data_IF_000398946027
#
_entry.id   IF_000398946027
#
_cell.length_a   1.000
_cell.length_b   1.000
_cell.length_c   1.000
_cell.angle_alpha   90.00
_cell.angle_beta   90.00
_cell.angle_gamma   90.00
#
_symmetry.space_group_name_H-M   'P 1'
#
loop_
_entity.id
_entity.type
_entity.pdbx_description
1 polymer ?
#
# COMPACT_ATOMS: atom_id res chain seq x y z
N UNK A 1 -4.70 0.53 -19.96
CA UNK A 1 -4.28 0.81 -18.13
C UNK A 1 -4.29 -0.70 -17.78
N UNK A 2 -5.35 -1.80 -17.62
CA UNK A 2 -4.68 -2.99 -16.73
C UNK A 2 -3.58 -3.72 -17.64
N UNK A 3 -3.09 -3.60 -18.99
CA UNK A 3 -2.55 -4.52 -19.86
C UNK A 3 -1.08 -3.49 -19.54
N UNK A 4 -0.96 -1.99 -19.14
CA UNK A 4 0.02 -1.32 -19.23
C UNK A 4 0.55 -1.78 -17.20
N UNK A 5 -0.20 -1.93 -16.98
CA UNK A 5 0.20 -2.24 -15.58
C UNK A 5 0.85 -3.67 -14.94
N UNK A 6 0.13 -4.69 -15.55
CA UNK A 6 0.66 -5.78 -16.41
C UNK A 6 2.02 -6.09 -16.69
N UNK A 7 2.19 -5.05 -17.60
CA UNK A 7 3.39 -5.05 -18.01
C UNK A 7 4.49 -3.86 -16.94
N UNK A 8 4.14 -3.34 -16.82
CA UNK A 8 5.17 -2.79 -15.69
C UNK A 8 5.20 -3.88 -14.58
N UNK A 9 4.68 -4.78 -14.15
CA UNK A 9 5.18 -5.55 -12.89
C UNK A 9 5.76 -6.66 -14.15
N UNK A 10 5.09 -7.09 -14.75
CA UNK A 10 6.03 -8.27 -15.40
C UNK A 10 7.57 -7.75 -15.93
N UNK A 11 7.85 -6.21 -16.29
CA UNK A 11 9.09 -5.92 -16.35
C UNK A 11 9.79 -5.77 -15.39
N UNK A 12 9.25 -5.08 -14.14
CA UNK A 12 10.05 -4.76 -13.01
C UNK A 12 10.36 -6.33 -12.33
N UNK A 13 9.50 -7.51 -12.67
CA UNK A 13 9.66 -8.78 -11.84
C UNK A 13 11.02 -9.18 -12.98
N UNK A 14 11.05 -9.53 -14.17
CA UNK A 14 11.78 -9.85 -15.15
C UNK A 14 13.70 -8.65 -14.40
N UNK A 15 13.24 -7.99 -14.13
CA UNK A 15 14.69 -7.12 -14.16
C UNK A 15 14.92 -7.58 -12.16
N UNK A 16 14.13 -8.03 -11.70
CA UNK A 16 14.86 -8.24 -10.47
C UNK A 16 15.24 -9.85 -10.21
N UNK A 17 14.72 -10.99 -11.45
CA UNK A 17 14.93 -12.41 -11.35
C UNK A 17 16.63 -12.00 -12.15
N UNK A 18 16.94 -10.98 -13.09
CA UNK A 18 18.04 -11.08 -13.90
C UNK A 18 19.35 -10.47 -12.78
N UNK A 19 19.05 -9.28 -11.92
CA UNK A 19 19.82 -8.85 -10.80
C UNK A 19 20.09 -10.03 -9.61
N UNK A 20 19.01 -10.89 -9.47
CA UNK A 20 18.87 -11.84 -8.32
C UNK A 20 20.56 -13.00 -8.84
N UNK A 21 20.76 -13.29 -9.56
CA UNK A 21 22.12 -14.13 -10.18
C UNK A 21 23.38 -13.61 -10.28
N UNK A 22 23.91 -12.61 -9.30
CA UNK A 22 25.16 -12.01 -8.83
C UNK A 22 25.26 -12.68 -7.91
N UNK A 23 26.40 -13.65 -7.67
CA UNK A 23 27.13 -13.90 -6.45
C UNK A 23 27.87 -12.33 -5.66
N UNK A 24 27.13 -12.13 -4.07
CA UNK A 24 27.00 -11.39 -3.77
C UNK A 24 28.82 -11.20 -2.83
N UNK A 25 29.96 -10.77 -3.13
CA UNK A 25 31.16 -10.89 -2.62
C UNK A 25 31.05 -10.02 -1.49
N UNK A 26 29.99 -9.27 -0.70
CA UNK A 26 29.89 -8.55 0.64
C UNK A 26 28.61 -7.96 0.77
N UNK A 27 28.25 -7.97 1.90
CA UNK A 27 27.10 -7.86 2.60
C UNK A 27 26.81 -6.51 1.92
N UNK A 28 25.47 -6.30 1.52
CA UNK A 28 25.30 -4.99 0.85
C UNK A 28 26.04 -4.36 0.13
N UNK A 29 26.59 -5.15 -1.02
CA UNK A 29 27.49 -4.75 -2.20
C UNK A 29 26.86 -3.70 -3.43
N UNK A 30 25.45 -4.10 -3.16
CA UNK A 30 24.44 -3.30 -3.72
C UNK A 30 24.10 -2.10 -3.42
N UNK A 31 24.13 -1.07 -3.48
CA UNK A 31 24.24 0.12 -2.79
C UNK A 31 22.77 0.48 -3.37
N UNK A 32 22.52 0.18 -4.37
CA UNK A 32 20.60 0.67 -4.78
C UNK A 32 19.66 -0.55 -5.07
N UNK A 33 18.59 -0.70 -4.62
CA UNK A 33 17.76 -1.63 -4.25
C UNK A 33 16.12 -1.35 -4.62
N UNK A 34 15.45 -2.02 -5.72
CA UNK A 34 14.40 -2.35 -6.31
C UNK A 34 13.62 -3.14 -5.42
N UNK A 35 12.26 -3.05 -4.98
CA UNK A 35 11.65 -4.15 -4.27
C UNK A 35 9.84 -3.64 -5.06
N UNK A 36 9.27 -4.91 -5.00
CA UNK A 36 7.53 -4.87 -5.21
C UNK A 36 7.12 -5.63 -3.82
N UNK A 37 6.33 -4.35 -3.15
CA UNK A 37 4.88 -5.86 -1.96
C UNK A 37 4.05 -5.51 -2.55
N UNK A 38 3.59 -6.71 -2.50
CA UNK A 38 2.04 -7.18 -2.58
C UNK A 38 1.46 -7.43 -1.32
N UNK A 39 0.19 -7.20 -0.60
CA UNK A 39 -0.22 -6.84 0.56
C UNK A 39 -1.67 -6.76 0.55
N UNK A 40 -2.25 -7.04 1.29
CA UNK A 40 -3.70 -6.80 2.56
C UNK A 40 -4.06 -5.76 3.41
N UNK A 41 -4.63 -4.70 2.95
CA UNK A 41 -4.80 -3.64 3.82
C UNK A 41 -6.26 -4.21 5.08
N UNK A 42 -5.68 -3.98 6.46
CA UNK A 42 -6.97 -4.12 7.16
C UNK A 42 -7.54 -3.02 7.53
N UNK A 43 -8.35 -2.83 7.96
CA UNK A 43 -9.42 -1.58 8.40
C UNK A 43 -9.51 -1.53 9.60
N UNK A 44 -8.47 -1.23 10.46
CA UNK A 44 -8.86 -1.35 11.92
C UNK A 44 -9.43 0.42 12.20
N UNK A 45 -10.77 -0.19 13.19
CA UNK A 45 -11.12 1.01 13.48
C UNK A 45 -12.42 1.16 12.63
N UNK A 46 -13.10 0.06 11.76
CA UNK A 46 -14.12 0.45 10.83
C UNK A 46 -15.15 0.82 11.29
N UNK A 47 -15.91 2.10 10.76
CA UNK A 47 -17.26 2.98 11.25
C UNK A 47 -18.58 2.35 11.58
N UNK A 48 -19.31 2.25 12.11
CA UNK A 48 -20.29 1.37 12.68
C UNK A 48 -21.27 1.54 11.88
N UNK A 49 -21.60 -0.17 11.54
CA UNK A 49 -22.50 -0.42 10.23
C UNK A 49 -22.15 -1.04 9.00
N UNK A 50 -20.38 -0.34 9.07
CA UNK A 50 -19.80 -0.59 7.51
C UNK A 50 -18.78 -1.97 7.81
N UNK A 51 -18.60 -2.66 6.88
CA UNK A 51 -18.30 -3.91 6.38
C UNK A 51 -16.77 -3.45 5.39
N UNK A 52 -16.10 -3.56 6.50
CA UNK A 52 -14.83 -3.74 5.01
C UNK A 52 -14.30 -5.34 4.41
N UNK A 53 -14.36 -5.66 3.23
CA UNK A 53 -13.88 -6.75 2.97
C UNK A 53 -12.57 -7.63 4.07
N UNK A 54 -12.51 -8.42 3.58
CA UNK A 54 -11.32 -9.38 4.63
C UNK A 54 -10.53 -9.48 3.53
N UNK A 55 -10.04 -9.01 1.92
CA UNK A 55 -9.25 -8.73 1.24
C UNK A 55 -9.30 -7.23 0.54
N UNK A 56 -8.54 -6.57 0.68
CA UNK A 56 -8.20 -5.33 0.66
C UNK A 56 -6.85 -5.16 -0.23
N UNK A 57 -6.38 -5.73 -1.80
CA UNK A 57 -5.17 -5.93 -2.37
C UNK A 57 -4.78 -4.38 -2.21
N UNK A 58 -2.89 -4.60 -2.07
CA UNK A 58 -2.62 -3.14 -2.56
C UNK A 58 -1.23 -3.39 -2.72
N UNK A 59 -0.31 -2.47 -2.94
CA UNK A 59 0.85 -2.51 -3.94
C UNK A 59 1.80 -1.74 -3.74
N UNK A 60 3.29 -1.98 -3.84
CA UNK A 60 3.78 -0.87 -3.55
C UNK A 60 5.45 -1.16 -4.07
N UNK A 61 5.95 -0.16 -5.15
CA UNK A 61 6.94 -0.33 -5.89
C UNK A 61 7.66 0.91 -5.22
N UNK A 62 8.85 0.31 -5.02
CA UNK A 62 9.91 1.31 -4.68
C UNK A 62 11.63 1.03 -5.32
N UNK A 63 12.13 2.17 -4.86
CA UNK A 63 13.70 1.76 -5.32
C UNK A 63 14.46 2.75 -3.81
N UNK A 64 15.30 1.83 -3.08
CA UNK A 64 16.28 2.38 -1.86
C UNK A 64 17.63 2.50 -1.76
N UNK A 65 18.28 3.35 -1.70
CA UNK A 65 19.48 3.08 -1.54
C UNK A 65 20.14 2.81 0.00
N UNK A 66 21.08 2.07 -0.38
CA UNK A 66 21.77 1.43 0.80
C UNK A 66 22.85 2.43 1.36
N UNK A 67 23.30 2.48 2.53
CA UNK A 67 24.14 2.81 3.38
C UNK A 67 25.01 2.36 4.05
N UNK A 68 25.46 1.42 3.84
CA UNK A 68 26.09 0.05 4.94
C UNK A 68 26.97 0.47 6.18
N UNK A 69 27.06 0.14 7.14
CA UNK A 69 27.43 0.58 8.42
C UNK A 69 28.53 -0.36 8.54
N UNK A 70 29.99 0.60 7.90
CA UNK A 70 31.55 -0.06 7.89
C UNK A 70 31.39 -1.70 7.65
N UNK A 71 32.17 -2.74 8.15
CA UNK A 71 32.09 -3.59 8.20
C UNK A 71 31.39 -4.76 9.12
N UNK A 72 30.02 -4.06 8.91
CA UNK A 72 28.89 -4.75 10.17
C UNK A 72 27.86 -5.17 9.42
N UNK A 73 26.41 -5.99 9.36
CA UNK A 73 25.40 -6.68 9.46
C UNK A 73 24.43 -5.42 9.10
N UNK A 74 24.81 -4.51 9.80
CA UNK A 74 23.75 -3.50 9.87
C UNK A 74 23.71 -2.12 8.45
N UNK A 75 23.15 -1.76 7.60
CA UNK A 75 22.70 -0.48 6.94
C UNK A 75 21.62 0.35 7.42
N UNK A 76 21.99 1.26 7.00
CA UNK A 76 20.73 2.51 6.89
C UNK A 76 20.19 2.30 5.57
N UNK A 77 19.57 2.70 5.13
CA UNK A 77 18.39 2.92 3.82
C UNK A 77 16.81 3.62 3.53
N UNK A 78 17.30 4.16 2.72
CA UNK A 78 16.21 5.54 2.22
C UNK A 78 15.73 5.38 1.12
N UNK A 79 14.83 6.19 0.46
CA UNK A 79 14.10 5.80 -0.78
C UNK A 79 13.10 6.33 -1.06
N UNK A 80 12.23 6.33 -2.14
CA UNK A 80 11.05 6.47 -2.95
C UNK A 80 10.27 5.53 -3.56
N UNK A 81 9.08 5.41 -2.70
CA UNK A 81 8.20 4.13 -3.11
C UNK A 81 6.87 5.03 -3.87
N UNK A 82 5.68 4.16 -4.26
CA UNK A 82 4.68 4.28 -4.96
C UNK A 82 3.51 3.30 -4.84
N UNK A 83 3.20 3.89 -3.34
CA UNK A 83 2.03 2.78 -3.03
C UNK A 83 0.33 2.98 -3.53
N UNK A 84 0.09 1.67 -3.82
CA UNK A 84 -1.32 2.12 -4.21
C UNK A 84 -1.84 0.84 -3.28
N UNK A 85 -3.35 1.22 -3.04
CA UNK A 85 -4.27 0.80 -1.46
C UNK A 85 -5.47 0.91 -2.74
N UNK A 86 -6.50 -0.78 -2.03
CA UNK A 86 -7.35 -0.56 -2.29
C UNK A 86 -8.22 -1.13 -1.45
N UNK A 87 -9.57 -0.46 -0.57
CA UNK A 87 -10.04 -0.89 0.72
C UNK A 87 -11.56 -1.24 0.29
N UNK A 88 -12.14 -1.81 0.37
CA UNK A 88 -13.45 -2.57 -0.39
C UNK A 88 -14.19 -2.45 0.92
N UNK A 89 -15.29 -2.53 0.18
CA UNK A 89 -16.66 -2.01 1.37
C UNK A 89 -17.70 -2.57 1.11
N UNK A 90 -19.01 -2.31 1.61
CA UNK A 90 -20.26 -3.02 1.37
C UNK A 90 -20.86 -1.02 1.53
N UNK A 91 -19.89 0.09 1.57
CA UNK A 91 -20.48 1.19 1.32
C UNK A 91 -19.78 1.84 0.10
N UNK A 92 -20.75 2.96 0.21
CA UNK A 92 -20.37 4.03 -0.89
C UNK A 92 -19.38 5.44 -0.37
N UNK A 93 -18.87 5.82 -0.51
CA UNK A 93 -17.96 7.20 -0.10
C UNK A 93 -18.96 8.52 -0.05
N UNK A 94 -19.27 9.01 0.41
CA UNK A 94 -20.10 10.46 0.18
C UNK A 94 -19.83 11.51 0.94
N UNK A 95 -20.10 12.76 0.24
CA UNK A 95 -19.91 14.31 1.09
C UNK A 95 -21.28 14.86 0.99
N UNK A 96 -21.02 15.36 2.62
CA UNK A 96 -21.89 16.74 2.72
C UNK A 96 -22.06 17.76 3.72
N UNK A 97 -21.95 18.69 3.06
CA UNK A 97 -21.23 20.21 3.92
C UNK A 97 -19.56 19.96 4.33
N UNK A 98 -18.78 19.25 3.56
CA UNK A 98 -17.26 19.52 3.50
C UNK A 98 -17.21 17.84 4.99
N UNK A 99 -17.92 16.98 5.14
CA UNK A 99 -17.67 15.91 5.81
C UNK A 99 -17.79 14.97 5.28
N UNK A 100 -17.24 13.84 5.20
CA UNK A 100 -17.01 12.46 4.61
C UNK A 100 -17.38 11.33 5.10
N UNK A 101 -18.42 10.67 4.06
CA UNK A 101 -18.96 9.52 5.41
C UNK A 101 -19.35 8.19 4.82
N UNK A 102 -19.78 7.23 5.40
CA UNK A 102 -19.54 5.93 4.57
C UNK A 102 -21.48 5.37 4.38
N UNK A 103 -22.03 5.59 3.11
CA UNK A 103 -23.45 5.10 3.39
C UNK A 103 -23.29 3.83 2.79
N UNK A 104 -24.08 2.66 3.68
CA UNK A 104 -24.14 1.45 3.27
C UNK A 104 -25.21 1.16 1.98
N UNK A 105 -24.94 0.29 1.44
CA UNK A 105 -25.47 -0.25 0.58
C UNK A 105 -26.34 -1.37 0.87
N UNK A 106 -27.65 -0.61 0.46
CA UNK A 106 -28.95 -1.83 0.86
C UNK A 106 -28.77 -3.19 0.35
N UNK A 107 -29.07 -4.18 0.67
CA UNK A 107 -28.42 -5.71 0.96
C UNK A 107 -29.35 -5.87 -0.27
N UNK A 108 -30.68 -5.21 -0.42
CA UNK A 108 -31.41 -5.52 -1.89
C UNK A 108 -30.80 -5.29 -3.07
N UNK A 109 -29.97 -4.29 -3.13
CA UNK A 109 -29.53 -3.39 -4.39
C UNK A 109 -28.33 -4.38 -4.30
N UNK A 110 -28.23 -4.68 -5.58
CA UNK A 110 -26.93 -6.34 -6.13
C UNK A 110 -26.09 -5.40 -7.04
N UNK A 111 -24.90 -5.36 -6.01
CA UNK A 111 -24.13 -4.74 -6.54
C UNK A 111 -22.53 -5.94 -6.55
N UNK A 112 -21.45 -5.19 -7.44
CA UNK A 112 -20.09 -6.18 -7.96
C UNK A 112 -19.31 -5.51 -6.80
N UNK A 113 -19.04 -4.50 -6.79
CA UNK A 113 -17.82 -3.52 -6.35
C UNK A 113 -18.34 -1.94 -5.61
N UNK A 114 -17.75 -2.32 -4.58
CA UNK A 114 -17.33 -0.85 -3.98
C UNK A 114 -16.16 -0.75 -3.33
N UNK A 115 -15.24 0.11 -3.49
CA UNK A 115 -13.81 0.63 -2.91
C UNK A 115 -13.82 1.95 -3.00
N UNK A 116 -12.70 2.04 -2.19
CA UNK A 116 -11.94 3.64 -1.97
C UNK A 116 -10.35 3.46 -2.41
N UNK A 117 -9.65 4.10 -3.56
CA UNK A 117 -9.06 3.32 -3.55
C UNK A 117 -7.47 4.71 -3.28
N UNK A 118 -6.93 4.31 -3.18
CA UNK A 118 -5.70 5.59 -2.58
C UNK A 118 -4.19 5.94 -3.10
N UNK A 119 -3.86 6.33 -4.18
CA UNK A 119 -1.90 5.76 -4.10
C UNK A 119 -1.22 7.10 -3.37
N UNK A 120 -0.12 6.83 -2.87
CA UNK A 120 0.74 7.14 -2.10
C UNK A 120 1.86 7.52 -2.77
N UNK A 121 2.67 8.44 -2.87
CA UNK A 121 4.09 9.14 -2.97
C UNK A 121 4.40 8.59 -1.82
N UNK A 122 6.07 7.69 -1.62
CA UNK A 122 6.16 7.26 -0.30
C UNK A 122 7.34 7.31 -0.03
N UNK A 123 8.01 7.91 1.08
CA UNK A 123 9.79 8.07 1.13
C UNK A 123 9.72 6.93 2.57
N UNK A 124 10.19 5.79 2.38
CA UNK A 124 10.41 5.02 3.15
C UNK A 124 12.02 5.09 3.81
N UNK A 125 12.52 4.95 5.16
CA UNK A 125 13.71 4.74 5.90
C UNK A 125 14.18 3.75 6.70
N UNK A 126 15.01 2.76 6.85
CA UNK A 126 14.50 1.43 6.99
C UNK A 126 16.37 1.33 7.80
N UNK A 127 16.61 1.07 8.94
CA UNK A 127 17.56 0.42 9.17
C UNK A 127 17.49 -1.51 9.26
N UNK A 128 18.69 -1.35 8.59
CA UNK A 128 18.39 -3.07 7.95
C UNK A 128 19.63 -3.73 8.87
N UNK A 129 19.50 -5.17 8.88
CA UNK A 129 20.44 -5.95 9.55
C UNK A 129 20.50 -7.00 8.50
N UNK A 130 21.27 -7.47 7.79
CA UNK A 130 21.69 -9.15 7.09
C UNK A 130 22.64 -9.77 7.16
N UNK A 131 22.57 -11.22 7.35
CA UNK A 131 23.42 -12.17 7.73
C UNK A 131 23.87 -12.62 6.15
N UNK A 132 25.10 -13.33 6.15
CA UNK A 132 25.87 -14.08 5.01
C UNK A 132 24.61 -15.05 4.63
N UNK A 133 24.38 -16.02 5.57
CA UNK A 133 23.33 -16.76 5.16
C UNK A 133 22.03 -16.23 4.39
N UNK A 134 21.69 -14.82 4.37
CA UNK A 134 20.89 -14.74 3.78
C UNK A 134 19.46 -14.22 4.28
N UNK A 135 19.37 -13.94 5.72
CA UNK A 135 18.47 -13.83 6.49
C UNK A 135 18.35 -12.15 6.60
N UNK A 136 17.68 -11.39 6.77
CA UNK A 136 16.87 -10.03 6.54
C UNK A 136 16.07 -9.49 7.70
N UNK A 137 16.09 -8.41 7.99
CA UNK A 137 15.16 -7.87 8.75
C UNK A 137 15.52 -6.31 8.94
N UNK A 138 14.75 -5.35 8.41
CA UNK A 138 14.62 -4.44 8.73
C UNK A 138 13.22 -4.05 9.60
N UNK A 139 13.98 -2.51 10.22
CA UNK A 139 12.70 -2.04 10.83
C UNK A 139 12.80 -0.16 10.08
N UNK A 140 12.06 0.35 10.63
CA UNK A 140 12.04 1.74 9.48
C UNK A 140 10.66 2.28 9.62
N UNK A 141 10.25 3.58 8.87
CA UNK A 141 9.34 4.26 9.40
C UNK A 141 9.26 5.12 7.68
N UNK A 142 7.46 5.16 7.57
CA UNK A 142 7.44 5.29 5.96
C UNK A 142 6.57 6.65 6.31
N UNK A 143 7.00 7.32 5.27
CA UNK A 143 6.15 8.72 5.30
C UNK A 143 5.54 8.68 3.79
N UNK A 144 4.18 9.00 3.86
CA UNK A 144 3.95 8.88 2.25
C UNK A 144 3.21 10.57 1.96
N UNK A 145 2.89 10.85 0.95
CA UNK A 145 1.78 11.81 0.20
C UNK A 145 1.15 11.85 -0.96
N UNK A 146 -0.41 11.89 -0.66
CA UNK A 146 -1.41 11.33 -0.85
C UNK A 146 -1.27 12.08 -2.44
N UNK A 147 -1.24 11.34 -3.70
CA UNK A 147 -1.05 11.75 -4.88
C UNK A 147 -2.18 11.28 -5.64
N UNK A 148 -3.28 10.56 -5.65
CA UNK A 148 -4.22 10.44 -6.25
C UNK A 148 -5.46 9.28 -5.53
N UNK A 149 -6.66 9.80 -4.90
CA UNK A 149 -7.48 9.54 -4.68
C UNK A 149 -8.62 8.78 -5.68
N UNK A 150 -9.47 7.86 -5.46
CA UNK A 150 -10.85 7.57 -5.97
C UNK A 150 -12.01 6.66 -5.39
N UNK A 151 -12.93 6.34 -5.58
CA UNK A 151 -13.98 5.62 -5.25
C UNK A 151 -13.98 4.84 -6.66
N UNK A 152 -14.72 3.89 -6.44
CA UNK A 152 -14.74 3.19 -7.28
C UNK A 152 -16.46 2.20 -7.06
N UNK A 153 -18.08 2.47 -7.13
CA UNK A 153 -18.66 1.58 -7.30
C UNK A 153 -18.91 0.92 -8.70
N UNK A 154 -19.52 -0.47 -8.28
CA UNK A 154 -19.86 -0.87 -9.42
C UNK A 154 -21.53 -2.05 -9.33
N UNK A 155 -22.67 -1.22 -9.74
CA UNK A 155 -23.85 -2.29 -9.58
C UNK A 155 -24.89 -2.15 -9.92
N UNK A 156 -26.12 -2.22 -9.54
CA UNK A 156 -27.16 -1.12 -10.01
C UNK A 156 -27.43 0.03 -9.32
N UNK A 157 -27.88 0.80 -10.04
CA UNK A 157 -28.08 2.07 -9.44
C UNK A 157 -29.15 1.98 -8.54
N UNK A 158 -29.39 2.83 -7.19
CA UNK A 158 -30.24 2.81 -6.11
C UNK A 158 -31.85 3.59 -6.73
N UNK A 159 -31.75 3.84 -7.97
CA UNK A 159 -32.57 5.33 -8.35
C UNK A 159 -33.45 4.09 -9.41
N UNK A 160 -32.99 4.02 -10.14
CA UNK A 160 -33.77 2.94 -11.24
C UNK A 160 -33.35 1.66 -11.82
N UNK A 161 -32.75 0.81 -10.56
CA UNK A 161 -32.07 -0.49 -11.03
C UNK A 161 -31.29 -1.05 -12.21
N UNK A 162 -31.22 -0.07 -13.11
CA UNK A 162 -29.74 -0.08 -14.36
C UNK A 162 -28.38 -0.11 -13.71
N UNK A 163 -27.82 -1.33 -14.76
CA UNK A 163 -25.88 -1.10 -14.48
C UNK A 163 -25.40 -0.06 -14.38
N UNK A 164 -24.77 0.25 -13.12
CA UNK A 164 -24.46 1.78 -13.21
C UNK A 164 -22.54 1.07 -12.75
N UNK A 165 -21.79 2.33 -13.47
CA UNK A 165 -20.34 2.20 -13.10
C UNK A 165 -19.88 3.86 -12.91
N UNK A 166 -19.76 4.39 -11.87
CA UNK A 166 -19.06 5.02 -10.86
C UNK A 166 -18.12 5.16 -10.53
N UNK A 167 -17.66 6.25 -11.03
CA UNK A 167 -15.58 6.82 -10.64
C UNK A 167 -16.23 7.70 -9.64
N UNK A 168 -15.74 8.68 -8.78
CA UNK A 168 -15.59 9.60 -8.47
C UNK A 168 -13.86 9.67 -8.18
N UNK A 169 -13.37 10.66 -8.69
CA UNK A 169 -11.94 11.42 -8.06
C UNK A 169 -11.01 12.64 -7.59
N UNK A 170 -12.63 13.10 -7.12
CA UNK A 170 -12.59 14.45 -6.00
C UNK A 170 -12.95 13.92 -5.14
N UNK A 171 -12.39 13.14 -4.13
CA UNK A 171 -12.66 13.28 -2.94
C UNK A 171 -11.79 14.18 -1.69
N UNK A 172 -13.10 15.10 -1.45
CA UNK A 172 -12.63 16.09 -0.64
C UNK A 172 -12.05 15.31 0.81
N UNK A 173 -11.77 16.21 1.73
CA UNK A 173 -11.84 15.65 3.20
C UNK A 173 -10.51 14.40 3.51
N UNK A 174 -9.26 14.17 2.55
CA UNK A 174 -8.40 13.36 2.73
C UNK A 174 -7.59 13.94 3.25
N UNK A 175 -6.72 12.97 4.31
CA UNK A 175 -5.51 13.74 4.63
C UNK A 175 -4.61 13.25 3.80
N UNK A 176 -3.78 14.73 3.44
CA UNK A 176 -2.49 14.24 2.27
C UNK A 176 -1.31 13.87 2.66
N UNK A 177 -1.29 13.79 4.13
CA UNK A 177 -0.18 12.87 4.73
C UNK A 177 -0.16 11.48 5.23
N UNK A 178 0.67 10.83 5.43
CA UNK A 178 0.34 9.54 6.08
C UNK A 178 1.95 9.21 6.41
N UNK A 179 2.31 8.71 7.82
CA UNK A 179 3.04 8.54 8.71
C UNK A 179 3.29 6.94 9.31
N UNK A 180 4.01 6.13 9.48
CA UNK A 180 4.04 5.23 10.61
C UNK A 180 5.28 3.68 10.49
N UNK A 181 5.25 3.24 11.71
CA UNK A 181 6.62 2.19 11.22
C UNK A 181 6.52 1.27 10.18
N UNK A 182 7.61 0.46 10.09
CA UNK A 182 7.45 -0.55 8.59
C UNK A 182 8.06 -1.58 9.40
N UNK A 183 7.54 -2.86 9.39
CA UNK A 183 8.84 -4.18 9.40
C UNK A 183 8.67 -4.74 8.59
N UNK A 184 10.10 -5.36 8.12
CA UNK A 184 10.38 -6.82 7.01
C UNK A 184 11.28 -7.81 7.94
N UNK A 185 10.36 -8.93 7.62
CA UNK A 185 11.63 -9.96 8.03
C UNK A 185 11.61 -11.17 6.81
N UNK A 186 12.55 -11.22 6.46
CA UNK A 186 12.96 -12.34 5.14
C UNK A 186 14.02 -13.21 5.09
N UNK A 187 14.08 -13.99 3.77
CA UNK A 187 14.99 -14.48 3.53
C UNK A 187 14.97 -14.51 2.28
N UNK A 188 16.42 -14.50 1.69
CA UNK A 188 16.87 -13.83 0.81
C UNK A 188 16.35 -12.53 -0.63
N UNK A 189 15.36 -13.29 -1.04
CA UNK A 189 15.00 -12.23 -1.72
C UNK A 189 13.15 -12.26 -1.19
N UNK A 190 12.79 -12.88 -0.96
CA UNK A 190 11.33 -13.17 -0.54
C UNK A 190 11.39 -12.67 1.64
N UNK A 191 10.44 -11.68 1.56
CA UNK A 191 10.56 -11.08 2.81
C UNK A 191 8.86 -10.95 3.16
N UNK A 192 8.58 -11.17 4.64
CA UNK A 192 7.03 -10.29 5.23
C UNK A 192 7.04 -9.28 5.55
N UNK A 193 6.38 -8.07 5.39
CA UNK A 193 6.26 -6.86 5.15
C UNK A 193 5.23 -6.60 6.10
N UNK A 194 5.06 -5.76 6.88
CA UNK A 194 4.25 -4.89 7.72
C UNK A 194 4.68 -3.74 7.45
N UNK A 195 3.28 -2.80 7.59
CA UNK A 195 3.03 -1.52 7.82
C UNK A 195 2.01 -0.73 8.38
N UNK A 196 2.24 0.12 9.43
CA UNK A 196 0.74 0.46 10.24
C UNK A 196 0.83 1.99 10.03
N UNK A 197 -0.03 2.50 9.68
CA UNK A 197 -0.50 4.17 9.38
C UNK A 197 -1.12 4.83 10.54
N UNK A 198 -0.18 5.20 11.71
CA UNK A 198 -0.53 6.01 12.66
C UNK A 198 -1.17 7.35 12.53
N UNK A 199 -1.05 8.13 10.58
CA UNK A 199 -2.66 8.76 10.58
C UNK A 199 -3.44 8.42 10.17
N UNK A 200 -4.76 8.67 10.53
CA UNK A 200 -6.34 8.66 9.78
C UNK A 200 -6.10 8.86 8.12
N UNK A 201 -6.98 8.42 7.31
CA UNK A 201 -7.49 8.64 6.08
C UNK A 201 -8.19 9.83 6.00
N UNK A 202 -8.84 10.40 6.58
CA UNK A 202 -9.71 11.20 6.44
C UNK A 202 -8.71 12.49 7.24
N UNK A 203 -9.37 13.69 7.07
CA UNK A 203 -9.06 14.59 7.55
C UNK A 203 -9.48 14.84 9.10
N UNK A 204 -8.93 15.53 10.44
CA UNK A 204 -9.87 15.42 11.80
C UNK A 204 -10.91 16.85 11.24
N UNK A 205 -12.32 15.69 11.76
CA UNK A 205 -13.64 16.29 12.11
C UNK A 205 -14.30 16.06 10.88
N UNK A 206 -13.24 15.68 9.62
CA UNK A 206 -13.80 15.96 8.13
C UNK A 206 -13.94 14.10 7.46
N UNK A 207 -14.27 12.97 8.34
CA UNK A 207 -14.78 11.82 7.86
C UNK A 207 -14.10 10.76 9.35
N UNK A 208 -14.06 9.52 8.72
CA UNK A 208 -14.37 8.44 9.90
C UNK A 208 -12.70 8.28 10.23
N UNK A 209 -12.53 7.91 11.78
CA UNK A 209 -10.76 7.61 12.42
C UNK A 209 -10.42 6.37 11.54
N UNK A 210 -10.35 6.18 10.01
CA UNK A 210 -9.19 4.68 9.45
C UNK A 210 -8.34 4.46 9.47
N UNK A 211 -7.47 3.82 10.67
CA UNK A 211 -6.02 3.48 10.43
C UNK A 211 -5.78 1.98 9.47
N UNK A 212 -4.65 2.25 8.53
CA UNK A 212 -4.92 0.78 7.73
C UNK A 212 -3.43 0.52 8.54
N UNK A 213 -3.61 -0.90 8.66
CA UNK A 213 -2.47 -2.10 8.48
C UNK A 213 -2.07 -2.58 7.34
N UNK A 214 -1.14 -2.65 6.61
CA UNK A 214 -0.60 -3.83 5.74
C UNK A 214 0.28 -4.47 6.27
N UNK A 215 -0.16 -5.79 5.68
CA UNK A 215 0.34 -7.21 5.69
C UNK A 215 0.72 -7.66 4.27
N UNK A 216 1.90 -8.32 3.80
CA UNK A 216 2.28 -9.13 2.75
C UNK A 216 3.86 -9.64 2.57
N UNK A 217 3.74 -9.37 1.52
CA UNK A 217 5.30 -10.54 0.75
C UNK A 217 5.79 -9.26 0.02
N UNK A 218 7.20 -8.93 0.62
CA UNK A 218 8.12 -8.09 -0.26
C UNK A 218 9.30 -9.01 -1.21
N UNK A 219 9.10 -8.84 -2.74
CA UNK A 219 9.92 -9.16 -3.19
C UNK A 219 11.47 -8.47 -3.72
N UNK A 220 12.38 -8.48 -3.16
CA UNK A 220 13.67 -7.87 -3.14
C UNK A 220 14.85 -8.50 -3.37
N UNK A 221 15.29 -8.69 -5.00
CA UNK A 221 16.41 -9.12 -5.38
C UNK A 221 17.56 -9.49 -5.61
N UNK A 222 18.17 -9.11 -4.18
CA UNK A 222 19.67 -8.81 -3.74
C UNK A 222 19.78 -8.66 -2.27
#
# INVERSE_FOLDING_TARGET
MKKLFLFLISFFALNAVLLAQKPSESLFSDKFATGIDVFNDFVMDAPDGIKFRAINPGVNIYGMRTFPVKKSNFAFAIGLGLGMHNLFSDATLQDTSGISFFQVIPDDLKYKKSKLSLTYLDVPAEIRFKTEGGFKVALGLKVGLLINAHTKYKGNDPADGSKTKIKVSQLPNLQTWRFGPSFQIGYKWINLNAFYSLSKIFEENAGPEIYPVSVGISLRPF
#
